data_IF_458356681168
#
_entry.id   IF_458356681168
#
_cell.length_a   1.000
_cell.length_b   1.000
_cell.length_c   1.000
_cell.angle_alpha   90.00
_cell.angle_beta   90.00
_cell.angle_gamma   90.00
#
_symmetry.space_group_name_H-M   'P 1'
#
loop_
_entity.id
_entity.type
_entity.pdbx_description
1 polymer ?
#
# COMPACT_ATOMS: atom_id res chain seq x y z
N UNK A 1 -11.90 -47.24 -18.10
CA UNK A 1 -10.90 -46.10 -17.54
C UNK A 1 -11.82 -44.98 -17.55
N UNK A 2 -12.54 -44.29 -16.08
CA UNK A 2 -13.63 -43.01 -16.54
C UNK A 2 -12.42 -42.10 -16.36
N UNK A 3 -12.86 -40.94 -16.81
CA UNK A 3 -12.19 -39.86 -16.73
C UNK A 3 -12.32 -39.08 -15.42
N UNK A 4 -11.54 -38.45 -15.05
CA UNK A 4 -11.40 -37.89 -13.89
C UNK A 4 -11.74 -36.32 -14.22
N UNK A 5 -12.73 -35.70 -13.23
CA UNK A 5 -13.36 -34.03 -13.73
C UNK A 5 -12.17 -32.92 -13.67
N UNK A 6 -11.80 -32.35 -14.99
CA UNK A 6 -11.33 -31.29 -14.73
C UNK A 6 -11.28 -30.01 -14.27
N UNK A 7 -11.19 -30.03 -12.92
CA UNK A 7 -11.07 -28.96 -12.10
C UNK A 7 -11.12 -27.61 -12.78
N UNK A 8 -11.32 -26.71 -13.12
CA UNK A 8 -11.40 -25.46 -13.67
C UNK A 8 -10.20 -24.35 -12.98
N UNK A 9 -9.45 -24.09 -13.95
CA UNK A 9 -8.13 -22.99 -13.44
C UNK A 9 -8.27 -21.81 -12.77
N UNK A 10 -9.77 -21.15 -12.70
CA UNK A 10 -10.46 -19.94 -12.02
C UNK A 10 -10.15 -20.01 -10.85
N UNK A 11 -10.32 -21.56 -9.72
CA UNK A 11 -10.25 -21.71 -8.49
C UNK A 11 -9.01 -21.56 -7.87
N UNK A 12 -8.00 -21.59 -7.69
CA UNK A 12 -6.10 -21.41 -8.36
C UNK A 12 -6.11 -19.89 -7.70
N UNK A 13 -6.68 -18.86 -8.44
CA UNK A 13 -6.37 -17.50 -7.92
C UNK A 13 -7.08 -16.84 -6.95
N UNK A 14 -7.96 -17.50 -6.35
CA UNK A 14 -8.01 -16.69 -5.23
C UNK A 14 -7.64 -17.17 -4.21
N UNK A 15 -6.68 -18.14 -3.83
CA UNK A 15 -6.10 -18.61 -3.18
C UNK A 15 -4.47 -18.24 -2.91
N UNK A 16 -3.85 -17.67 -3.84
CA UNK A 16 -2.78 -17.42 -4.06
C UNK A 16 -2.42 -15.97 -3.50
N UNK A 17 -3.51 -14.69 -3.30
CA UNK A 17 -3.36 -13.59 -3.20
C UNK A 17 -3.96 -12.91 -1.78
N UNK A 18 -4.21 -13.65 -1.16
CA UNK A 18 -4.12 -13.76 0.45
C UNK A 18 -3.09 -14.93 1.27
N UNK A 19 -2.42 -14.57 2.34
CA UNK A 19 -1.58 -15.74 3.06
C UNK A 19 -3.07 -16.28 3.80
N UNK A 20 -2.32 -17.33 3.94
CA UNK A 20 -2.77 -18.27 5.23
C UNK A 20 -3.52 -17.90 5.85
N UNK A 21 -4.66 -17.28 6.39
CA UNK A 21 -4.77 -16.86 8.15
C UNK A 21 -5.23 -14.90 7.24
N UNK A 22 -4.91 -14.62 6.16
CA UNK A 22 -5.38 -13.33 6.18
C UNK A 22 -7.21 -13.21 5.71
N UNK A 23 -7.93 -12.44 6.11
CA UNK A 23 -8.84 -12.32 6.29
C UNK A 23 -9.74 -11.07 5.84
N UNK A 24 -10.66 -11.07 4.90
CA UNK A 24 -11.62 -10.79 4.25
C UNK A 24 -13.11 -9.44 5.33
N UNK A 25 -12.70 -7.97 5.40
CA UNK A 25 -14.03 -7.46 5.91
C UNK A 25 -15.56 -7.75 5.57
N UNK A 26 -16.07 -8.61 6.30
CA UNK A 26 -17.63 -8.34 5.92
C UNK A 26 -18.11 -7.05 5.30
N UNK A 27 -18.15 -6.11 6.31
CA UNK A 27 -18.78 -5.06 6.36
C UNK A 27 -17.91 -4.41 4.80
N UNK A 28 -17.13 -4.25 4.81
CA UNK A 28 -16.28 -3.12 3.69
C UNK A 28 -15.31 -4.09 2.88
N UNK A 29 -15.44 -5.26 2.67
CA UNK A 29 -14.85 -6.08 1.57
C UNK A 29 -13.82 -5.59 1.42
N UNK A 30 -13.06 -4.96 2.49
CA UNK A 30 -11.33 -4.47 2.70
C UNK A 30 -10.31 -6.03 3.13
N UNK A 31 -9.27 -6.29 2.53
CA UNK A 31 -8.27 -7.14 2.80
C UNK A 31 -7.37 -7.03 3.68
N UNK A 32 -7.66 -7.86 5.01
CA UNK A 32 -6.83 -7.87 6.27
C UNK A 32 -6.10 -8.41 6.69
N UNK A 33 -4.84 -8.23 7.57
CA UNK A 33 -3.68 -9.10 7.71
C UNK A 33 -3.99 -10.56 8.61
N UNK A 34 -4.04 -11.29 8.99
CA UNK A 34 -3.87 -12.61 9.87
C UNK A 34 -4.11 -11.84 11.35
N UNK A 35 -3.05 -10.84 11.64
CA UNK A 35 -2.58 -10.61 12.91
C UNK A 35 -3.72 -9.30 13.24
N UNK A 36 -4.53 -8.75 12.54
CA UNK A 36 -5.52 -8.01 12.99
C UNK A 36 -6.82 -8.31 13.07
N UNK A 37 -7.69 -8.43 14.73
CA UNK A 37 -8.62 -8.28 15.08
C UNK A 37 -10.05 -7.39 14.62
N UNK A 38 -9.42 -6.66 14.02
CA UNK A 38 -10.13 -5.32 13.43
C UNK A 38 -9.96 -4.99 12.31
N UNK A 39 -10.97 -4.60 11.53
CA UNK A 39 -10.46 -4.04 9.72
C UNK A 39 -9.34 -2.71 9.89
N UNK A 40 -8.65 -2.82 8.67
CA UNK A 40 -7.72 -1.95 8.76
C UNK A 40 -8.77 -0.56 7.98
N UNK A 41 -9.39 -0.63 7.43
CA UNK A 41 -10.52 0.35 6.51
C UNK A 41 -11.98 0.95 7.60
N UNK A 42 -12.61 0.11 8.22
CA UNK A 42 -13.81 0.59 8.99
C UNK A 42 -13.61 0.10 10.09
N UNK A 43 -12.75 -0.88 11.07
CA UNK A 43 -12.48 -1.14 12.20
C UNK A 43 -13.37 -2.14 12.62
N UNK A 44 -14.51 -2.81 11.43
CA UNK A 44 -15.12 -4.02 11.87
C UNK A 44 -14.31 -4.89 12.43
N UNK A 45 -15.02 -5.40 13.67
CA UNK A 45 -14.22 -7.04 14.12
C UNK A 45 -13.91 -7.83 13.25
N UNK A 46 -12.93 -8.59 12.99
CA UNK A 46 -12.63 -9.90 12.59
C UNK A 46 -14.24 -10.77 12.26
N UNK A 47 -14.43 -10.69 13.91
CA UNK A 47 -15.66 -11.40 13.90
C UNK A 47 -17.26 -11.14 14.83
N UNK A 48 -17.41 -9.98 14.56
CA UNK A 48 -18.60 -9.20 13.98
C UNK A 48 -19.48 -9.81 14.15
N UNK A 49 -20.84 -9.39 14.57
CA UNK A 49 -21.86 -10.40 14.22
C UNK A 49 -23.19 -9.55 13.16
N UNK A 50 -23.76 -10.15 12.61
CA UNK A 50 -24.41 -9.61 10.82
C UNK A 50 -25.16 -8.54 11.70
N UNK A 51 -25.24 -8.16 12.84
CA UNK A 51 -26.15 -6.69 13.30
C UNK A 51 -24.97 -5.90 13.22
N UNK A 52 -23.72 -6.10 13.39
CA UNK A 52 -23.07 -5.21 14.01
C UNK A 52 -21.85 -4.97 12.68
N UNK A 53 -22.14 -5.76 11.29
CA UNK A 53 -21.44 -5.67 9.99
C UNK A 53 -22.08 -4.82 9.36
N UNK A 54 -23.50 -4.54 9.24
CA UNK A 54 -24.42 -3.35 9.07
C UNK A 54 -24.10 -1.99 9.23
N UNK A 55 -23.87 -2.20 10.38
CA UNK A 55 -23.28 -0.29 11.09
C UNK A 55 -22.29 0.12 10.55
N UNK A 56 -20.73 -1.11 10.77
CA UNK A 56 -19.94 -0.75 10.30
C UNK A 56 -19.30 -0.83 8.67
N UNK A 57 -20.54 -1.26 7.82
CA UNK A 57 -20.94 -0.87 6.39
C UNK A 57 -21.22 0.70 5.85
N UNK A 58 -21.98 1.28 6.40
CA UNK A 58 -22.46 2.47 6.71
C UNK A 58 -21.50 3.57 7.27
N UNK A 59 -20.20 3.44 8.57
CA UNK A 59 -19.35 3.99 8.82
C UNK A 59 -18.52 4.15 7.37
N UNK A 60 -19.03 5.19 6.62
CA UNK A 60 -17.94 6.00 5.75
C UNK A 60 -16.96 6.82 6.93
N UNK A 61 -15.74 6.39 7.17
CA UNK A 61 -14.34 6.89 8.05
C UNK A 61 -14.69 8.28 8.44
N UNK A 62 -15.12 8.22 9.51
CA UNK A 62 -14.77 9.59 10.24
C UNK A 62 -12.65 9.72 10.44
N UNK A 63 -12.62 9.96 8.64
CA UNK A 63 -11.09 10.51 8.50
C UNK A 63 -10.72 11.42 10.09
N UNK A 64 -9.95 10.67 10.97
CA UNK A 64 -9.92 11.61 12.21
C UNK A 64 -9.45 13.02 11.26
N UNK A 65 -9.52 14.22 12.17
CA UNK A 65 -8.98 15.40 11.82
C UNK A 65 -7.28 15.33 11.41
N UNK A 66 -6.96 15.82 10.15
CA UNK A 66 -5.68 15.95 9.72
C UNK A 66 -5.31 14.55 8.79
N UNK A 67 -6.05 13.31 9.21
CA UNK A 67 -5.72 12.55 8.04
C UNK A 67 -5.95 12.68 6.63
N UNK A 68 -5.02 12.47 5.13
CA UNK A 68 -5.38 12.48 4.10
C UNK A 68 -4.91 11.44 3.13
N UNK A 69 -5.85 11.52 2.63
CA UNK A 69 -5.38 10.64 1.08
C UNK A 69 -4.48 10.97 -0.08
N UNK A 70 -3.87 10.15 0.07
CA UNK A 70 -2.73 10.12 -1.01
C UNK A 70 -3.54 10.71 -2.50
N UNK A 71 -3.21 11.95 -2.80
CA UNK A 71 -3.86 12.62 -4.62
C UNK A 71 -2.63 12.20 -5.77
N UNK A 72 -1.91 11.69 -5.55
CA UNK A 72 -0.60 10.45 -6.49
C UNK A 72 -1.89 9.72 -7.39
N UNK A 73 -2.17 9.86 -8.97
CA UNK A 73 -2.54 8.70 -9.83
C UNK A 73 -2.72 7.68 -9.28
N UNK A 74 -3.36 6.95 -9.35
CA UNK A 74 -3.79 5.28 -9.29
C UNK A 74 -3.63 5.00 -7.50
N UNK A 75 -3.06 6.50 -6.30
CA UNK A 75 -2.57 5.51 -5.26
C UNK A 75 -3.94 5.54 -4.34
N UNK A 76 -4.40 6.71 -4.13
CA UNK A 76 -6.11 7.28 -2.82
C UNK A 76 -5.26 6.43 -1.81
N UNK A 77 -4.14 6.33 -1.39
CA UNK A 77 -3.83 5.74 0.12
C UNK A 77 -4.36 6.77 1.09
N UNK A 78 -4.82 6.02 2.02
CA UNK A 78 -5.30 6.58 3.39
C UNK A 78 -3.86 7.05 4.37
N UNK A 79 -4.07 8.11 4.76
CA UNK A 79 -2.45 8.31 5.31
C UNK A 79 -3.12 8.90 7.12
N UNK A 80 -2.25 8.92 7.99
CA UNK A 80 -2.46 9.05 9.39
C UNK A 80 -1.82 10.71 9.18
N UNK A 81 -2.65 11.29 10.06
CA UNK A 81 -2.05 12.87 10.20
C UNK A 81 -0.26 13.09 10.51
N UNK A 82 0.02 12.66 11.29
CA UNK A 82 1.74 12.53 11.36
C UNK A 82 2.51 12.03 10.22
N UNK A 83 2.12 11.72 9.21
CA UNK A 83 2.74 11.42 8.13
C UNK A 83 2.81 12.75 7.03
N UNK A 84 4.13 13.18 6.44
CA UNK A 84 4.32 13.48 5.72
C UNK A 84 4.22 13.57 4.33
N UNK A 85 4.19 11.91 3.88
CA UNK A 85 4.14 11.54 2.76
C UNK A 85 3.79 10.22 2.63
N UNK A 86 3.42 9.62 2.22
CA UNK A 86 2.41 8.45 1.74
C UNK A 86 2.74 6.98 1.74
N UNK A 87 2.20 6.09 2.75
CA UNK A 87 3.30 5.24 3.09
C UNK A 87 2.67 4.18 2.14
N UNK A 88 2.52 4.32 1.21
CA UNK A 88 2.00 4.21 -0.50
C UNK A 88 3.48 3.98 -1.77
N UNK A 89 3.15 5.09 -1.74
CA UNK A 89 3.97 5.76 -3.13
C UNK A 89 5.23 6.76 -2.54
N UNK A 90 5.06 7.30 -1.35
CA UNK A 90 5.70 8.47 -1.05
C UNK A 90 5.91 9.79 -1.62
N UNK A 91 4.80 9.74 -2.12
CA UNK A 91 4.35 11.32 -2.55
C UNK A 91 4.10 12.17 -1.48
N UNK A 92 4.52 13.36 -1.50
CA UNK A 92 4.03 14.55 -0.34
C UNK A 92 2.61 14.87 -0.03
N UNK A 93 2.69 14.49 1.17
CA UNK A 93 0.54 15.21 1.50
C UNK A 93 0.60 16.57 0.72
N UNK A 94 1.94 17.38 0.58
CA UNK A 94 1.55 18.53 0.12
C UNK A 94 2.10 18.98 -0.60
N UNK A 95 2.31 18.52 -1.72
CA UNK A 95 2.47 17.90 -3.43
C UNK A 95 0.95 17.80 -4.34
N UNK A 96 0.24 17.24 -3.71
CA UNK A 96 -0.75 16.52 -4.52
C UNK A 96 -2.28 17.25 -4.00
N UNK A 97 -1.86 18.42 -3.50
CA UNK A 97 -3.21 19.42 -3.59
C UNK A 97 -3.40 20.03 -4.78
N UNK A 98 -2.94 20.81 -5.74
CA UNK A 98 -3.03 21.29 -6.86
C UNK A 98 -1.92 20.89 -7.64
N UNK A 99 -2.15 21.03 -8.79
CA UNK A 99 -1.43 21.34 -10.32
C UNK A 99 -0.35 19.78 -10.55
N UNK A 100 -1.30 19.08 -10.69
CA UNK A 100 -0.53 18.12 -12.22
C UNK A 100 0.08 18.37 -13.18
N UNK A 101 0.94 19.76 -13.31
CA UNK A 101 1.43 19.50 -15.05
C UNK A 101 2.91 19.55 -14.54
N UNK A 102 4.00 19.64 -15.03
CA UNK A 102 5.32 19.61 -15.03
C UNK A 102 5.92 19.10 -14.17
N UNK A 103 6.45 17.67 -14.21
CA UNK A 103 8.18 17.35 -13.80
C UNK A 103 8.18 15.83 -14.50
N UNK A 104 7.95 15.60 -15.42
CA UNK A 104 8.85 14.91 -16.53
C UNK A 104 9.44 15.67 -17.10
N UNK A 105 10.94 15.28 -16.55
CA UNK A 105 12.32 15.26 -17.58
C UNK A 105 12.82 16.55 -17.42
N UNK A 106 13.08 16.54 -15.97
CA UNK A 106 14.58 17.41 -15.24
C UNK A 106 15.46 16.65 -14.26
N UNK A 107 16.60 16.54 -13.91
CA UNK A 107 17.47 15.53 -13.35
C UNK A 107 17.45 16.61 -11.89
N UNK A 108 16.56 16.85 -10.94
CA UNK A 108 17.26 17.62 -9.51
C UNK A 108 17.03 17.04 -8.41
N UNK A 109 18.24 16.81 -8.26
CA UNK A 109 18.83 16.61 -7.05
C UNK A 109 17.90 16.11 -5.71
N UNK A 110 18.18 14.81 -5.04
CA UNK A 110 17.18 14.00 -4.02
C UNK A 110 17.87 15.54 -2.68
N UNK A 111 18.15 16.30 -2.77
CA UNK A 111 18.37 16.78 -1.26
C UNK A 111 17.50 18.11 -0.69
N UNK A 112 16.29 17.73 -1.51
CA UNK A 112 15.01 18.92 -0.82
C UNK A 112 13.88 18.18 -0.89
N UNK A 113 13.73 16.62 -0.07
CA UNK A 113 12.72 16.12 0.11
C UNK A 113 12.20 15.91 1.23
N UNK A 114 11.38 16.28 2.01
CA UNK A 114 11.02 16.19 3.68
C UNK A 114 11.46 15.37 3.91
N UNK A 115 12.19 14.74 4.91
CA UNK A 115 12.46 12.97 5.22
C UNK A 115 13.41 12.22 4.69
N UNK A 116 13.65 12.80 3.52
CA UNK A 116 14.99 11.85 3.03
C UNK A 116 16.58 12.06 4.31
N UNK A 117 16.89 11.16 4.25
CA UNK A 117 18.51 11.47 4.89
C UNK A 117 19.52 11.30 3.47
N UNK A 118 20.70 11.88 3.77
CA UNK A 118 21.46 11.68 2.99
C UNK A 118 22.28 10.09 2.37
N UNK A 119 21.78 9.80 1.48
CA UNK A 119 22.27 8.33 1.02
C UNK A 119 21.52 7.29 1.16
N UNK A 120 19.64 8.00 1.05
CA UNK A 120 18.75 6.73 0.95
C UNK A 120 18.74 6.92 -0.79
N UNK A 121 18.21 5.90 -1.29
CA UNK A 121 18.32 5.38 -2.30
C UNK A 121 16.77 4.52 -2.66
N UNK A 122 16.55 4.56 -3.99
CA UNK A 122 15.35 4.74 -4.36
C UNK A 122 15.56 2.96 -5.76
N UNK A 123 14.86 1.94 -4.99
CA UNK A 123 15.44 0.61 -5.77
C UNK A 123 15.05 0.99 -7.60
N UNK A 124 16.43 0.88 -7.98
CA UNK A 124 16.63 0.68 -9.94
C UNK A 124 15.71 -0.32 -10.26
N UNK A 125 15.23 -1.62 -9.63
CA UNK A 125 14.62 -2.23 -10.10
C UNK A 125 13.62 -2.16 -10.77
N UNK A 126 13.17 -2.51 -12.15
CA UNK A 126 12.06 -2.11 -13.36
C UNK A 126 10.89 -2.41 -12.39
N UNK A 127 10.17 -1.73 -12.20
CA UNK A 127 8.95 -1.99 -11.47
C UNK A 127 8.66 -2.19 -9.92
N UNK A 128 9.68 -2.08 -9.26
CA UNK A 128 10.23 -1.69 -8.04
C UNK A 128 9.85 -0.27 -7.21
N UNK A 129 11.08 0.96 -7.44
CA UNK A 129 10.61 1.90 -6.93
C UNK A 129 10.68 2.11 -5.87
N UNK A 130 11.22 1.59 -4.53
CA UNK A 130 10.98 1.71 -3.56
C UNK A 130 11.83 2.29 -2.91
N UNK A 131 11.79 3.52 -1.69
CA UNK A 131 12.77 4.15 -1.00
C UNK A 131 13.11 3.17 -0.11
N UNK A 132 14.75 3.54 -0.07
CA UNK A 132 15.31 3.00 0.83
C UNK A 132 16.53 3.72 1.72
N UNK A 133 16.16 3.26 3.22
CA UNK A 133 16.94 3.95 4.03
C UNK A 133 18.74 4.03 3.69
N UNK A 134 19.63 4.91 3.42
CA UNK A 134 20.82 4.94 3.59
C UNK A 134 22.10 3.52 3.90
N UNK A 135 21.10 3.33 5.12
CA UNK A 135 21.86 2.07 5.50
C UNK A 135 21.68 0.73 4.87
N UNK A 136 20.69 0.40 4.25
CA UNK A 136 20.71 -0.72 3.38
C UNK A 136 20.90 -0.79 2.45
N UNK A 137 22.04 -1.89 2.64
CA UNK A 137 22.44 -2.56 1.00
C UNK A 137 21.50 -2.79 0.29
N UNK A 138 20.33 -3.56 0.36
CA UNK A 138 19.24 -3.83 -0.79
C UNK A 138 17.98 -3.32 -0.26
N UNK A 139 17.01 -4.06 -1.13
CA UNK A 139 16.18 -3.12 -1.37
C UNK A 139 14.49 -3.69 -0.20
N UNK A 140 14.16 -3.48 0.46
CA UNK A 140 13.93 -3.45 1.60
C UNK A 140 12.40 -4.84 1.39
N UNK A 141 11.75 -4.01 0.03
CA UNK A 141 10.70 -4.91 -0.65
C UNK A 141 11.23 -6.14 -1.38
N UNK A 142 12.12 -6.17 -2.49
CA UNK A 142 12.37 -6.59 -3.51
C UNK A 142 13.99 -7.59 -3.16
N UNK A 143 14.75 -7.15 -2.15
CA UNK A 143 16.22 -7.53 -2.16
C UNK A 143 16.89 -7.35 -2.84
N UNK A 144 16.67 -6.57 -4.33
CA UNK A 144 17.27 -6.23 -5.32
C UNK A 144 18.86 -5.03 -4.57
N UNK A 145 19.86 -5.28 -5.09
CA UNK A 145 21.14 -4.81 -4.29
C UNK A 145 21.06 -3.81 -4.56
N UNK A 146 21.54 -2.79 -3.98
CA UNK A 146 21.46 -1.13 -3.92
C UNK A 146 22.24 -0.54 -5.41
N UNK A 147 23.34 -1.79 -5.63
CA UNK A 147 24.39 -1.76 -7.08
C UNK A 147 23.81 -2.35 -8.59
N UNK A 148 22.09 -3.13 -8.27
CA UNK A 148 21.89 -2.87 -9.47
C UNK A 148 21.52 -2.33 -10.51
N UNK A 149 22.34 -2.67 -11.83
CA UNK A 149 22.59 -1.56 -13.03
C UNK A 149 23.32 -0.35 -12.57
N UNK A 150 24.15 -0.36 -11.97
CA UNK A 150 25.63 0.40 -12.04
C UNK A 150 26.32 0.16 -13.18
N UNK A 151 26.24 -0.52 -14.14
CA UNK A 151 27.30 -0.42 -15.14
C UNK A 151 26.75 0.22 -16.32
#
# INVERSE_FOLDING_TARGET
MSPHPKESRDEITRDRMSRQGDWMCAACQHLNFQKRDSCQRCSCPKYATGVDVSSYAMQKNEVLAGDWYCGALNCGAHNYASRTSCYRCCASKDYCGYGAEIMASAGYTCDAIPGWKTGDWICARLGCGMHNYASRTECYKCKTPRDFGAM
#
